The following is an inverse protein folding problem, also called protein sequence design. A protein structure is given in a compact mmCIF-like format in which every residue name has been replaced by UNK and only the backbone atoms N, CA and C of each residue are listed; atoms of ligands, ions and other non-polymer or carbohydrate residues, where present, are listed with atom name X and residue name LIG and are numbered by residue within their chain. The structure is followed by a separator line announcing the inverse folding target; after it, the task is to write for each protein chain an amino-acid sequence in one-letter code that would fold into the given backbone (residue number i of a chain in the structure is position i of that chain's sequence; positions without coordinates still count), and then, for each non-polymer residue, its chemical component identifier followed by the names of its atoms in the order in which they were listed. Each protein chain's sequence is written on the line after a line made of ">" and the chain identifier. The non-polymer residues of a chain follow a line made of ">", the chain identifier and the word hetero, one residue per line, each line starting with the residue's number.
data_IF_963994245843
#
_entry.id   IF_963994245843
#
_cell.length_a   1.000
_cell.length_b   1.000
_cell.length_c   1.000
_cell.angle_alpha   90.00
_cell.angle_beta   90.00
_cell.angle_gamma   90.00
#
_symmetry.space_group_name_H-M   'P 1'
#
loop_
_entity.id
_entity.type
_entity.pdbx_description
1 polymer ?
#
# COMPACT_ATOMS: atom_id res chain seq x y z
N UNK A 1 -14.77 9.60 7.91
CA UNK A 1 -13.38 9.42 7.72
C UNK A 1 -12.87 9.69 6.23
N UNK A 2 -13.17 11.49 5.43
CA UNK A 2 -13.28 11.69 3.82
C UNK A 2 -12.15 12.32 3.66
N UNK A 3 -10.87 11.34 3.76
CA UNK A 3 -9.81 11.76 3.25
C UNK A 3 -8.49 10.58 3.23
N UNK A 4 -8.84 9.40 3.59
CA UNK A 4 -7.92 8.40 3.93
C UNK A 4 -8.33 7.91 2.44
N UNK A 5 -6.74 7.65 1.95
CA UNK A 5 -6.22 7.02 0.47
C UNK A 5 -6.24 5.30 0.41
N UNK A 6 -6.94 4.46 -0.08
CA UNK A 6 -6.78 3.63 0.01
C UNK A 6 -5.72 2.62 0.76
N UNK A 7 -4.24 3.45 0.48
CA UNK A 7 -2.94 2.92 1.36
C UNK A 7 -3.50 2.87 2.86
N UNK A 8 -3.63 4.27 3.36
CA UNK A 8 -4.07 4.30 4.73
C UNK A 8 -5.27 3.36 5.32
N UNK A 9 -5.94 3.15 4.70
CA UNK A 9 -7.30 2.67 4.73
C UNK A 9 -6.62 0.59 5.13
N UNK A 10 -5.38 0.56 4.06
CA UNK A 10 -5.20 -0.81 4.35
C UNK A 10 -4.11 -0.93 5.63
N UNK A 11 -3.62 -0.07 6.03
CA UNK A 11 -2.50 -0.27 6.63
C UNK A 11 -3.55 -0.09 8.49
N UNK A 12 -4.40 0.70 8.01
CA UNK A 12 -5.54 1.25 9.46
C UNK A 12 -5.95 -0.64 9.82
N UNK A 13 -6.82 -1.32 8.83
CA UNK A 13 -7.32 -2.62 8.97
C UNK A 13 -6.14 -3.44 9.42
N UNK A 14 -5.15 -3.52 8.86
CA UNK A 14 -4.17 -4.33 9.20
C UNK A 14 -3.40 -3.87 10.59
N UNK A 15 -3.23 -2.72 11.08
CA UNK A 15 -2.59 -2.50 12.57
C UNK A 15 -2.91 -1.67 13.04
N UNK A 16 -3.90 -0.85 12.91
CA UNK A 16 -4.58 0.25 14.06
C UNK A 16 -6.23 -0.10 14.35
N UNK A 17 -6.65 -0.81 13.73
CA UNK A 17 -8.06 -1.34 13.78
C UNK A 17 -8.23 -1.57 15.41
N UNK A 18 -7.10 -2.91 15.46
CA UNK A 18 -7.71 -3.57 17.09
C UNK A 18 -6.69 -2.45 18.17
N UNK A 19 -5.51 -1.45 17.82
CA UNK A 19 -4.93 -0.97 19.18
C UNK A 19 -6.00 0.39 18.83
N UNK A 20 -6.92 1.03 18.06
CA UNK A 20 -7.10 2.04 17.67
C UNK A 20 -9.06 1.89 19.02
N UNK A 21 -9.37 0.92 19.15
CA UNK A 21 -10.36 0.39 19.44
C UNK A 21 -10.68 -0.46 20.67
N UNK A 22 -9.53 -0.57 21.49
CA UNK A 22 -8.95 -1.54 22.59
C UNK A 22 -9.98 -0.95 23.85
N UNK A 23 -9.62 0.58 24.33
CA UNK A 23 -10.45 1.30 25.09
C UNK A 23 -11.97 1.68 24.70
N UNK A 24 -12.81 1.53 23.67
CA UNK A 24 -13.86 2.04 23.03
C UNK A 24 -14.73 0.85 22.85
N UNK A 25 -14.66 -0.11 23.09
CA UNK A 25 -15.02 -1.83 22.60
C UNK A 25 -15.14 -2.58 23.62
N UNK A 26 -16.39 -3.28 23.95
CA UNK A 26 -16.25 -4.22 24.64
C UNK A 26 -15.62 -5.73 24.67
N UNK A 27 -15.37 -5.90 25.20
CA UNK A 27 -13.79 -7.10 25.18
C UNK A 27 -14.48 -8.13 23.85
N UNK A 28 -15.75 -8.71 23.63
CA UNK A 28 -16.33 -9.40 22.92
C UNK A 28 -16.41 -9.01 21.38
N UNK A 29 -16.00 -7.64 21.52
CA UNK A 29 -16.37 -6.80 19.79
C UNK A 29 -15.09 -6.99 19.90
N UNK A 30 -13.64 -6.09 20.61
CA UNK A 30 -12.60 -5.83 20.41
C UNK A 30 -11.69 -6.99 19.56
N UNK A 31 -12.01 -8.42 20.31
CA UNK A 31 -11.70 -9.37 20.02
C UNK A 31 -11.74 -10.10 18.18
N UNK A 32 -12.79 -9.58 18.27
CA UNK A 32 -13.48 -10.10 17.06
C UNK A 32 -12.97 -9.12 15.81
N UNK A 33 -12.76 -7.69 16.12
CA UNK A 33 -11.93 -6.59 15.38
C UNK A 33 -10.65 -7.18 15.46
N UNK A 34 -9.52 -7.41 16.32
CA UNK A 34 -8.70 -8.12 16.15
C UNK A 34 -8.39 -9.41 15.55
N UNK A 35 -8.99 -10.75 15.67
CA UNK A 35 -9.29 -11.63 14.66
C UNK A 35 -8.95 -10.96 12.82
N UNK A 36 -10.00 -10.13 12.58
CA UNK A 36 -10.24 -9.65 11.22
C UNK A 36 -8.75 -8.77 11.07
N UNK A 37 -8.13 -7.98 12.58
CA UNK A 37 -6.97 -7.65 11.96
C UNK A 37 -5.94 -8.51 11.53
N UNK A 38 -5.61 -9.58 12.28
CA UNK A 38 -5.01 -10.47 11.83
C UNK A 38 -4.90 -11.34 10.60
N UNK A 39 -6.32 -11.51 10.33
CA UNK A 39 -6.87 -11.52 8.79
C UNK A 39 -6.58 -11.41 7.62
N UNK A 40 -6.44 -9.89 7.78
CA UNK A 40 -5.88 -8.74 6.78
C UNK A 40 -4.10 -9.05 7.02
N UNK A 41 -3.40 -9.07 8.13
CA UNK A 41 -2.06 -9.43 8.54
C UNK A 41 -1.88 -10.09 7.69
N UNK A 42 -2.10 -11.61 7.63
CA UNK A 42 -1.90 -12.65 7.01
C UNK A 42 -1.91 -12.22 5.59
N UNK A 43 -3.46 -12.25 5.18
CA UNK A 43 -3.68 -11.97 3.35
C UNK A 43 -2.34 -11.12 3.29
N UNK A 44 -2.42 -10.13 3.66
CA UNK A 44 -1.22 -9.18 3.20
C UNK A 44 0.13 -8.92 3.44
N UNK A 45 0.84 -10.41 3.89
CA UNK A 45 2.00 -10.34 4.27
C UNK A 45 2.45 -10.68 2.53
N UNK A 46 4.01 -10.14 2.70
CA UNK A 46 4.99 -10.49 1.85
C UNK A 46 5.09 -11.68 1.14
N UNK A 47 5.21 -12.90 2.29
CA UNK A 47 5.21 -14.12 2.19
C UNK A 47 3.80 -14.64 2.96
N UNK A 48 3.63 -15.33 2.36
CA UNK A 48 2.22 -16.24 2.40
C UNK A 48 2.66 -17.61 2.76
N UNK A 49 2.60 -18.48 4.14
CA UNK A 49 2.46 -19.69 4.11
C UNK A 49 1.57 -20.09 4.18
N UNK A 50 1.40 -21.53 3.19
CA UNK A 50 0.29 -22.10 3.10
C UNK A 50 -0.27 -22.95 4.22
N UNK A 51 0.26 -23.15 5.27
CA UNK A 51 -0.52 -23.84 6.51
C UNK A 51 -1.52 -22.76 6.99
N UNK A 52 -0.66 -21.41 7.10
CA UNK A 52 -1.61 -20.43 7.62
C UNK A 52 -2.52 -19.90 6.95
N UNK A 53 -2.89 -19.78 5.58
CA UNK A 53 -3.96 -19.71 4.63
C UNK A 53 -5.07 -20.86 4.98
N UNK A 54 -4.39 -22.07 4.78
CA UNK A 54 -5.65 -23.07 4.84
C UNK A 54 -5.74 -23.34 6.54
N UNK A 55 -5.15 -22.55 7.76
CA UNK A 55 -6.17 -22.36 8.54
C UNK A 55 -7.05 -21.21 8.80
N UNK A 56 -6.90 -19.80 7.98
CA UNK A 56 -7.56 -18.47 7.40
C UNK A 56 -8.81 -19.25 6.98
N UNK A 57 -8.75 -20.02 5.56
CA UNK A 57 -10.02 -20.89 5.28
C UNK A 57 -11.13 -21.56 5.85
N UNK A 58 -10.21 -21.75 6.46
CA UNK A 58 -11.48 -22.84 7.60
C UNK A 58 -12.07 -22.02 8.75
N UNK A 59 -11.13 -20.72 9.27
CA UNK A 59 -11.64 -19.94 10.13
C UNK A 59 -12.45 -18.91 9.47
N UNK A 60 -12.06 -18.28 8.49
CA UNK A 60 -13.03 -17.00 7.95
C UNK A 60 -14.71 -17.31 8.08
N UNK A 61 -15.26 -18.49 7.94
CA UNK A 61 -16.33 -18.29 8.10
C UNK A 61 -17.14 -18.16 9.41
N UNK A 62 -16.48 -18.51 10.17
CA UNK A 62 -16.75 -17.83 11.13
C UNK A 62 -16.87 -16.73 12.11
N UNK A 63 -15.45 -16.42 11.83
CA UNK A 63 -14.84 -14.60 11.51
C UNK A 63 -16.27 -13.70 11.03
N UNK A 64 -16.44 -13.83 9.88
CA UNK A 64 -17.39 -13.56 9.31
C UNK A 64 -18.84 -13.80 9.98
N UNK A 65 -19.38 -14.83 10.40
CA UNK A 65 -20.33 -15.21 11.07
C UNK A 65 -20.71 -14.42 12.71
N UNK A 66 -19.66 -14.10 13.01
CA UNK A 66 -19.65 -13.50 14.34
C UNK A 66 -19.07 -11.97 14.26
N UNK A 67 -19.36 -11.37 12.72
CA UNK A 67 -19.14 -9.75 12.77
C UNK A 67 -20.59 -9.95 12.30
N UNK A 68 -21.29 -10.71 11.56
CA UNK A 68 -22.92 -10.85 11.46
C UNK A 68 -23.70 -9.89 12.42
N UNK A 69 -23.38 -10.90 13.37
CA UNK A 69 -24.08 -10.76 14.79
C UNK A 69 -23.83 -9.18 15.41
N UNK A 70 -22.81 -9.06 15.34
CA UNK A 70 -22.31 -7.59 15.74
C UNK A 70 -22.86 -6.24 15.15
N UNK A 71 -22.40 -6.52 13.78
CA UNK A 71 -22.73 -5.57 13.06
C UNK A 71 -24.36 -5.30 12.13
N UNK A 72 -25.09 -4.04 11.89
CA UNK A 72 -26.22 -4.40 10.88
C UNK A 72 -25.64 -4.55 9.84
N UNK A 73 -27.07 -5.58 9.33
CA UNK A 73 -27.25 -6.13 7.93
C UNK A 73 -26.44 -4.83 6.87
N UNK A 74 -26.87 -3.90 6.57
CA UNK A 74 -25.90 -2.61 6.17
C UNK A 74 -24.85 -2.47 6.28
N UNK A 75 -23.74 -2.79 7.35
CA UNK A 75 -22.94 -2.93 7.26
C UNK A 75 -22.00 -4.07 6.46
N UNK A 76 -22.54 -4.86 6.05
CA UNK A 76 -22.59 -6.16 5.10
C UNK A 76 -22.77 -5.91 3.48
N UNK A 77 -21.82 -5.37 2.81
CA UNK A 77 -21.65 -5.64 1.68
C UNK A 77 -20.91 -6.17 0.74
N UNK A 78 -21.03 -6.34 -0.87
CA UNK A 78 -20.00 -7.71 -1.13
C UNK A 78 -18.58 -7.75 -1.09
N UNK A 79 -18.44 -6.57 -0.29
CA UNK A 79 -16.83 -6.48 -0.03
C UNK A 79 -16.56 -7.27 1.65
N UNK A 80 -17.86 -7.89 2.06
CA UNK A 80 -17.13 -9.51 3.24
C UNK A 80 -17.03 -10.69 2.41
N UNK A 81 -18.13 -10.96 1.98
CA UNK A 81 -17.75 -11.89 0.71
C UNK A 81 -16.81 -12.10 0.25
N UNK A 82 -16.01 -10.73 -0.80
CA UNK A 82 -14.61 -10.97 -0.79
C UNK A 82 -13.71 -11.44 0.11
N UNK A 83 -13.96 -11.67 1.19
CA UNK A 83 -12.81 -12.12 1.86
C UNK A 83 -12.86 -13.53 1.81
N UNK A 84 -13.72 -14.50 1.51
CA UNK A 84 -13.57 -15.91 1.52
C UNK A 84 -12.76 -16.13 -0.03
N UNK A 85 -13.31 -15.96 -0.79
CA UNK A 85 -12.59 -15.51 -2.40
C UNK A 85 -11.23 -15.13 -2.14
N UNK A 86 -10.83 -14.05 -1.35
CA UNK A 86 -9.36 -13.94 -1.28
C UNK A 86 -8.55 -15.03 -0.63
N UNK A 87 -9.35 -15.38 0.23
CA UNK A 87 -8.08 -16.35 1.14
C UNK A 87 -7.82 -17.85 0.24
N UNK A 88 -9.32 -18.35 -0.99
CA UNK A 88 -9.16 -19.66 -1.69
C UNK A 88 -8.07 -18.85 -2.78
N UNK A 89 -8.25 -17.85 -3.13
CA UNK A 89 -7.38 -17.10 -4.29
C UNK A 89 -5.60 -17.49 -3.94
N UNK A 90 -5.30 -17.01 -2.67
CA UNK A 90 -4.67 -16.95 -1.67
C UNK A 90 -3.83 -18.63 -1.54
N UNK A 91 -4.14 -19.12 -1.39
CA UNK A 91 -4.02 -20.82 -1.34
C UNK A 91 -3.60 -20.46 -2.71
N UNK A 92 -4.20 -20.61 -3.82
CA UNK A 92 -4.12 -20.66 -5.20
C UNK A 92 -2.77 -19.86 -5.95
N UNK A 93 -1.97 -19.38 -4.93
CA UNK A 93 -0.69 -18.78 -5.22
C UNK A 93 -0.73 -17.46 -6.12
N UNK A 94 -1.79 -16.42 -6.07
CA UNK A 94 -1.87 -15.52 -6.85
C UNK A 94 -1.16 -14.51 -6.03
N UNK A 95 0.14 -13.79 -6.74
CA UNK A 95 0.71 -12.52 -6.45
C UNK A 95 -0.28 -11.97 -5.37
N UNK A 96 -0.29 -11.79 -3.94
CA UNK A 96 -0.90 -10.32 -3.17
C UNK A 96 -1.32 -9.09 -3.95
N UNK A 97 -0.17 -8.22 -4.73
CA UNK A 97 -0.21 -7.39 -5.19
C UNK A 97 -1.31 -7.56 -6.09
N UNK A 98 -1.88 -8.24 -7.16
CA UNK A 98 -3.13 -8.70 -8.01
C UNK A 98 -4.01 -8.31 -7.36
N UNK A 99 -4.37 -8.54 -6.45
CA UNK A 99 -5.62 -8.46 -5.64
C UNK A 99 -6.40 -7.49 -5.20
N UNK A 100 -5.28 -6.01 -5.31
CA UNK A 100 -5.81 -5.28 -4.45
C UNK A 100 -5.99 -3.84 -5.68
N UNK A 101 -6.68 -3.25 -5.64
CA UNK A 101 -7.38 -2.10 -6.35
C UNK A 101 -6.12 -1.20 -6.55
N UNK A 102 -5.29 -0.97 -5.41
CA UNK A 102 -3.95 -0.12 -5.80
C UNK A 102 -3.39 -0.60 -6.94
N UNK A 103 -3.07 -1.67 -7.19
CA UNK A 103 -2.02 -2.36 -8.26
C UNK A 103 -2.52 -1.12 -9.78
N UNK A 104 -3.91 -1.51 -9.85
CA UNK A 104 -4.48 -1.07 -11.16
C UNK A 104 -4.77 0.53 -11.73
N UNK A 105 -5.01 1.12 -9.88
CA UNK A 105 -5.24 2.49 -9.60
C UNK A 105 -3.39 2.95 -10.16
N UNK A 106 -2.74 2.45 -9.48
CA UNK A 106 -0.86 2.66 -10.12
C UNK A 106 -0.98 3.10 -11.31
N UNK A 107 -1.09 1.51 -12.20
CA UNK A 107 -0.66 1.53 -13.40
C UNK A 107 -1.77 2.63 -14.70
N UNK A 108 -2.68 2.58 -13.97
CA UNK A 108 -3.89 3.44 -14.55
C UNK A 108 -3.40 5.05 -14.28
N UNK A 109 -2.98 5.53 -13.45
CA UNK A 109 -2.79 6.26 -13.08
C UNK A 109 -1.11 7.24 -13.99
N UNK A 110 -0.32 5.67 -14.13
CA UNK A 110 0.50 6.23 -15.02
C UNK A 110 0.36 6.33 -16.65
N UNK A 111 -0.25 5.13 -17.13
CA UNK A 111 -1.14 5.41 -17.98
C UNK A 111 -1.62 6.57 -18.44
N UNK A 112 -2.36 7.46 -17.35
CA UNK A 112 -3.10 8.51 -17.62
C UNK A 112 -1.89 9.73 -17.81
N UNK A 113 -0.81 9.66 -17.08
CA UNK A 113 -0.02 10.49 -17.13
C UNK A 113 0.82 10.90 -18.90
N UNK A 114 0.99 9.16 -19.22
CA UNK A 114 1.23 9.37 -20.87
C UNK A 114 0.43 9.39 -21.74
N UNK A 115 -0.36 9.72 -21.69
CA UNK A 115 -1.73 10.56 -22.51
C UNK A 115 -1.47 12.15 -22.33
N UNK A 116 -0.55 12.13 -23.75
CA UNK A 116 -0.40 13.85 -24.03
C UNK A 116 -1.62 14.08 -25.36
N UNK A 117 -1.89 13.49 -25.93
CA UNK A 117 -3.17 13.56 -26.98
C UNK A 117 -4.52 12.93 -26.67
N UNK A 118 -5.45 12.96 -25.89
CA UNK A 118 -6.96 12.88 -25.80
C UNK A 118 -7.36 11.47 -26.89
N UNK A 119 -7.00 12.21 -28.43
CA UNK A 119 -7.70 12.45 -29.30
C UNK A 119 -7.23 10.95 -29.85
N UNK A 120 -5.97 10.66 -29.81
CA UNK A 120 -4.96 9.40 -29.94
C UNK A 120 -4.59 8.59 -28.75
N UNK A 121 -5.65 8.13 -27.24
CA UNK A 121 -4.93 7.76 -26.42
C UNK A 121 -4.23 6.47 -26.48
N UNK A 122 -4.39 5.78 -27.44
CA UNK A 122 -3.25 4.36 -27.39
C UNK A 122 -1.84 4.86 -28.43
N UNK A 123 -1.95 5.54 -28.83
CA UNK A 123 -0.76 6.50 -29.88
C UNK A 123 0.17 6.82 -28.98
N UNK A 124 -0.37 7.93 -28.07
CA UNK A 124 -0.41 8.61 -27.32
C UNK A 124 0.93 7.50 -26.22
N UNK A 125 -0.05 6.96 -25.42
CA UNK A 125 0.79 5.62 -24.51
C UNK A 125 1.83 4.97 -25.19
N UNK A 126 1.97 4.60 -26.44
CA UNK A 126 2.51 3.50 -27.16
C UNK A 126 4.53 4.67 -27.65
N UNK A 127 4.11 6.06 -28.27
CA UNK A 127 4.89 7.12 -27.89
C UNK A 127 5.63 7.22 -27.12
N UNK A 128 4.93 7.59 -25.69
CA UNK A 128 5.30 7.42 -24.24
C UNK A 128 6.70 6.49 -23.79
N UNK A 129 5.72 5.17 -24.01
CA UNK A 129 6.70 4.13 -23.39
C UNK A 129 7.85 3.57 -24.46
N UNK A 130 7.84 4.01 -25.85
CA UNK A 130 8.44 4.20 -26.92
C UNK A 130 9.97 5.34 -26.34
N UNK A 131 9.59 5.88 -26.32
CA UNK A 131 10.59 7.27 -25.47
C UNK A 131 11.39 6.90 -24.03
N UNK A 132 10.13 6.08 -23.34
CA UNK A 132 10.88 5.62 -22.30
C UNK A 132 11.89 4.57 -22.27
N UNK A 133 11.58 3.71 -22.99
CA UNK A 133 12.35 1.83 -23.57
C UNK A 133 13.71 2.55 -24.26
N UNK A 134 13.72 3.70 -24.73
CA UNK A 134 14.77 4.49 -25.72
C UNK A 134 15.72 4.99 -24.65
N UNK A 135 15.41 5.78 -23.79
CA UNK A 135 16.14 6.21 -22.46
C UNK A 135 16.60 5.57 -21.61
N UNK A 136 15.90 4.27 -21.57
CA UNK A 136 16.19 3.23 -20.29
C UNK A 136 17.34 2.27 -21.05
N UNK A 137 17.25 2.12 -22.62
CA UNK A 137 18.35 1.65 -23.75
C UNK A 137 19.57 2.43 -23.50
N UNK A 138 19.50 3.31 -23.61
CA UNK A 138 20.62 4.52 -23.89
C UNK A 138 21.52 5.03 -22.88
N UNK A 139 20.85 4.90 -21.21
CA UNK A 139 20.95 4.90 -20.08
C UNK A 139 22.41 4.00 -19.29
N UNK A 140 22.34 2.97 -19.98
CA UNK A 140 23.36 1.84 -20.19
C UNK A 140 24.52 2.16 -21.02
N UNK A 141 24.51 2.87 -21.72
CA UNK A 141 25.94 3.44 -22.43
C UNK A 141 26.66 5.30 -21.79
N UNK A 142 25.55 5.69 -20.77
CA UNK A 142 26.03 6.48 -20.13
C UNK A 142 26.90 6.27 -18.94
N UNK A 143 27.98 7.02 -18.47
CA UNK A 143 28.97 7.07 -17.59
C UNK A 143 27.94 6.88 -16.24
N UNK A 144 28.62 6.68 -15.09
CA UNK A 144 27.45 6.44 -14.37
C UNK A 144 26.92 7.86 -13.35
N UNK A 145 27.80 8.61 -13.62
CA UNK A 145 27.43 10.29 -13.28
C UNK A 145 26.08 10.96 -13.44
N UNK A 146 26.17 10.58 -14.62
CA UNK A 146 24.91 10.87 -15.60
C UNK A 146 23.62 10.38 -15.07
N UNK A 147 22.82 11.49 -14.73
CA UNK A 147 21.36 11.26 -13.62
C UNK A 147 20.36 10.89 -15.31
N UNK A 148 19.86 9.88 -14.84
CA UNK A 148 18.82 9.05 -15.93
C UNK A 148 17.69 8.21 -15.00
N UNK A 149 16.83 8.35 -15.69
CA UNK A 149 15.98 7.31 -14.74
C UNK A 149 15.92 6.05 -13.68
N UNK A 150 16.86 5.58 -14.13
CA UNK A 150 17.67 4.20 -13.69
C UNK A 150 18.36 4.78 -11.94
N UNK A 151 19.62 5.44 -12.33
CA UNK A 151 19.75 5.58 -10.92
C UNK A 151 19.46 7.10 -10.62
N UNK A 152 19.02 7.99 -10.81
CA UNK A 152 17.90 9.17 -10.08
C UNK A 152 17.42 8.26 -9.00
N UNK A 153 17.96 9.41 -7.67
CA UNK A 153 17.14 9.29 -6.20
C UNK A 153 15.48 9.12 -6.37
N UNK A 154 15.71 7.95 -5.46
CA UNK A 154 13.82 8.22 -5.33
C UNK A 154 13.23 9.57 -4.82
N UNK A 155 12.12 10.30 -5.16
CA UNK A 155 11.52 11.68 -4.16
C UNK A 155 11.61 11.42 -2.77
N UNK A 156 12.14 11.05 -2.07
CA UNK A 156 12.25 11.06 -0.77
C UNK A 156 13.82 10.47 -0.34
N UNK A 157 14.57 9.78 -1.01
CA UNK A 157 15.71 9.74 -0.82
C UNK A 157 17.00 10.63 -1.44
N UNK A 158 17.34 11.36 0.19
CA UNK A 158 18.26 12.58 -0.13
C UNK A 158 19.43 11.72 -0.27
N UNK A 159 20.23 11.64 -1.28
CA UNK A 159 21.59 11.46 -1.68
C UNK A 159 22.66 12.85 -1.20
N UNK A 160 22.55 12.42 -0.09
CA UNK A 160 23.68 13.73 0.19
C UNK A 160 25.19 12.71 0.18
N UNK A 161 25.39 13.00 -0.68
CA UNK A 161 27.27 12.48 -0.67
C UNK A 161 28.38 13.09 0.85
N UNK A 162 28.11 12.96 1.62
CA UNK A 162 29.27 13.46 2.76
C UNK A 162 29.88 12.07 3.48
N UNK A 163 30.92 12.66 3.65
CA UNK A 163 32.26 12.20 4.54
C UNK A 163 32.33 11.66 5.54
N UNK A 164 32.38 10.34 5.85
CA UNK A 164 32.82 10.35 7.77
C UNK A 164 31.75 10.61 8.45
N UNK A 165 30.51 10.34 8.66
CA UNK A 165 29.95 10.17 9.96
C UNK A 165 29.26 9.21 10.40
N UNK A 166 29.86 8.40 11.20
CA UNK A 166 29.46 7.20 12.03
C UNK A 166 28.63 7.85 13.21
N UNK A 167 27.13 7.69 13.29
CA UNK A 167 26.59 7.99 14.18
C UNK A 167 24.73 7.57 14.05
N UNK A 168 24.44 6.21 14.71
CA UNK A 168 23.12 5.37 14.74
C UNK A 168 21.99 5.96 13.67
N UNK A 169 21.64 5.27 12.98
CA UNK A 169 21.44 6.45 12.00
C UNK A 169 19.45 6.14 11.51
N UNK A 170 19.20 5.84 12.95
CA UNK A 170 17.92 5.51 12.84
C UNK A 170 17.03 6.97 13.04
N UNK A 171 17.21 7.94 13.54
CA UNK A 171 16.48 9.35 13.17
C UNK A 171 17.59 10.65 12.07
N UNK A 172 18.70 10.10 11.78
CA UNK A 172 19.29 11.15 10.75
C UNK A 172 18.71 10.77 9.43
N UNK A 173 17.14 10.97 9.28
CA UNK A 173 16.90 11.05 7.50
C UNK A 173 16.22 12.95 7.32
N UNK A 174 16.84 13.06 6.80
CA UNK A 174 17.11 14.59 6.27
C UNK A 174 15.87 14.44 5.74
N UNK A 175 14.59 15.74 6.46
CA UNK A 175 13.47 15.79 5.88
C UNK A 175 13.25 16.59 5.62
N UNK A 176 12.40 16.99 3.79
CA UNK A 176 12.48 18.00 3.28
C UNK A 176 11.30 18.56 3.32
N UNK A 177 11.19 19.79 4.28
CA UNK A 177 10.10 20.72 4.58
C UNK A 177 9.09 21.15 3.37
N UNK A 178 8.26 20.82 3.59
CA UNK A 178 7.51 20.61 2.22
C UNK A 178 6.34 21.71 2.61
N UNK A 179 6.15 22.79 2.18
CA UNK A 179 5.05 23.93 2.28
C UNK A 179 6.36 25.08 2.64
N UNK A 180 5.45 26.65 2.56
CA UNK A 180 5.51 27.76 3.53
C UNK A 180 5.90 27.63 4.49
N UNK A 181 7.39 27.85 5.27
CA UNK A 181 7.70 27.97 6.39
C UNK A 181 6.77 28.85 7.45
N UNK A 182 6.08 28.03 8.33
CA UNK A 182 5.57 28.95 9.43
C UNK A 182 5.77 28.92 10.57
N UNK A 183 6.13 29.88 11.40
CA UNK A 183 6.78 29.78 12.55
C UNK A 183 5.49 30.08 13.50
N UNK A 184 5.60 28.74 14.45
CA UNK A 184 4.86 28.33 15.19
C UNK A 184 5.81 28.22 16.51
N UNK A 185 4.95 29.38 17.41
CA UNK A 185 6.18 29.45 18.58
C UNK A 185 5.34 28.70 19.69
N UNK A 186 5.70 27.56 20.45
CA UNK A 186 5.14 26.66 21.41
C UNK A 186 4.88 27.47 22.79
N UNK A 187 4.18 27.91 23.32
CA UNK A 187 4.07 28.53 24.60
C UNK A 187 3.49 27.10 25.61
N UNK A 188 5.20 27.09 26.59
CA UNK A 188 5.38 26.08 27.63
C UNK A 188 3.68 26.80 28.44
#
# INVERSE_FOLDING_TARGET
>A
MHNMKSHNCKVFMQKLISIAFREMLPEHMWSMLTEVSLLFQILCSTTLDLNMVQELEGSIMTILGNLEKIFPSSFFDLMEHLFVHLTYEARMNMPVEYWWMYLFERILRDLKMKVKNKAHVEASIVEANLVEEISLFTSHYFQPHILCKQNMPRRNDDLMMNDNRIQWSIFNHPGRASGAPMNRWLRA
#
